data_IF_458543029978
#
_entry.id   IF_458543029978
#
_cell.length_a   1.000
_cell.length_b   1.000
_cell.length_c   1.000
_cell.angle_alpha   90.00
_cell.angle_beta   90.00
_cell.angle_gamma   90.00
#
_symmetry.space_group_name_H-M   'P 1'
#
loop_
_entity.id
_entity.type
_entity.pdbx_description
1 polymer ?
#
# COMPACT_ATOMS: atom_id res chain seq x y z
N UNK A 1 -17.83 11.82 4.84
CA UNK A 1 -18.37 12.89 4.73
C UNK A 1 -17.69 13.67 3.40
N UNK A 2 -16.58 13.68 3.08
CA UNK A 2 -15.98 14.27 1.89
C UNK A 2 -16.33 14.01 0.96
N UNK A 3 -16.60 12.59 0.45
CA UNK A 3 -17.04 11.74 -0.80
C UNK A 3 -18.35 12.21 -0.75
N UNK A 4 -19.70 12.47 0.04
CA UNK A 4 -20.51 12.93 -0.18
C UNK A 4 -20.77 14.41 -0.70
N UNK A 5 -20.15 15.37 -0.08
CA UNK A 5 -20.20 16.59 -0.13
C UNK A 5 -19.63 16.72 -1.77
N UNK A 6 -18.47 16.02 -2.25
CA UNK A 6 -18.00 16.25 -3.73
C UNK A 6 -18.96 15.46 -4.84
N UNK A 7 -19.89 14.70 -4.64
CA UNK A 7 -20.71 13.46 -5.16
C UNK A 7 -19.79 12.58 -5.40
N UNK A 8 -19.49 12.07 -5.10
CA UNK A 8 -18.29 10.95 -5.22
C UNK A 8 -18.93 9.60 -5.22
N UNK A 9 -19.30 9.19 -5.90
CA UNK A 9 -20.15 8.00 -5.79
C UNK A 9 -19.56 6.33 -6.20
N UNK A 10 -18.03 6.72 -6.29
CA UNK A 10 -17.64 5.19 -7.01
C UNK A 10 -16.38 5.10 -6.09
N UNK A 11 -16.73 5.38 -4.28
CA UNK A 11 -15.86 4.81 -3.34
C UNK A 11 -15.92 4.33 -2.48
N UNK A 12 -15.84 3.24 -1.84
CA UNK A 12 -15.99 2.30 -0.85
C UNK A 12 -14.79 2.78 0.78
N UNK A 13 -15.61 3.17 1.74
CA UNK A 13 -14.86 3.26 2.83
C UNK A 13 -14.99 1.76 4.06
N UNK A 14 -13.79 1.23 3.95
CA UNK A 14 -13.80 0.43 4.89
C UNK A 14 -13.00 1.01 6.37
N UNK A 15 -12.97 0.77 7.66
CA UNK A 15 -12.37 0.89 9.07
C UNK A 15 -12.00 -0.22 9.52
N UNK A 16 -10.62 -0.36 9.83
CA UNK A 16 -9.96 -1.45 10.50
C UNK A 16 -8.52 -1.39 10.27
N UNK A 17 -7.55 -2.08 11.56
CA UNK A 17 -6.01 -2.69 11.03
C UNK A 17 -6.11 -3.01 10.07
N UNK A 18 -5.08 -2.85 9.03
CA UNK A 18 -4.76 -3.40 8.11
C UNK A 18 -4.15 -5.00 8.15
N UNK A 19 -3.64 -5.00 9.63
CA UNK A 19 -3.33 -6.81 9.67
C UNK A 19 -4.57 -7.81 9.34
N UNK A 20 -5.60 -6.87 9.75
CA UNK A 20 -7.00 -8.01 10.02
C UNK A 20 -8.26 -7.73 9.21
N UNK A 21 -8.01 -6.69 8.41
CA UNK A 21 -9.11 -5.87 7.90
C UNK A 21 -9.45 -7.19 6.79
N UNK A 22 -8.74 -7.55 5.71
CA UNK A 22 -8.97 -8.38 5.04
C UNK A 22 -9.64 -9.66 5.47
N UNK A 23 -9.40 -10.16 6.78
CA UNK A 23 -10.05 -11.42 7.46
C UNK A 23 -11.32 -11.05 8.55
N UNK A 24 -11.58 -9.57 8.74
CA UNK A 24 -12.64 -9.44 9.19
C UNK A 24 -13.66 -9.27 8.55
N UNK A 25 -13.63 -8.36 7.76
CA UNK A 25 -14.53 -7.92 7.30
C UNK A 25 -14.72 -8.55 5.55
N UNK A 26 -16.00 -9.46 5.87
CA UNK A 26 -15.91 -9.98 4.63
C UNK A 26 -16.94 -9.66 3.42
N UNK A 27 -17.01 -8.19 3.36
CA UNK A 27 -17.49 -7.07 2.15
C UNK A 27 -16.09 -6.94 1.38
N UNK A 28 -14.87 -7.08 1.84
CA UNK A 28 -13.65 -6.87 1.30
C UNK A 28 -13.29 -7.95 0.47
N UNK A 29 -13.79 -9.23 1.09
CA UNK A 29 -13.38 -10.66 0.62
C UNK A 29 -13.89 -10.52 -0.68
N UNK A 30 -14.80 -10.22 -0.97
CA UNK A 30 -15.94 -10.10 -2.17
C UNK A 30 -15.68 -8.90 -2.72
N UNK A 31 -15.07 -8.55 -3.33
CA UNK A 31 -14.61 -7.04 -3.70
C UNK A 31 -13.36 -7.70 -4.82
N UNK A 32 -13.66 -7.63 -5.91
CA UNK A 32 -13.20 -7.85 -6.98
C UNK A 32 -11.34 -7.92 -6.75
N UNK A 33 -10.05 -8.32 -7.37
CA UNK A 33 -9.22 -8.76 -7.53
C UNK A 33 -8.72 -6.90 -8.34
N UNK A 34 -8.25 -5.84 -7.03
CA UNK A 34 -7.86 -4.64 -7.62
C UNK A 34 -6.98 -5.06 -8.37
N UNK A 35 -6.43 -3.79 -9.43
CA UNK A 35 -5.80 -3.51 -10.35
C UNK A 35 -4.29 -3.06 -10.14
N UNK A 36 -4.71 -1.81 -8.89
CA UNK A 36 -3.61 -0.96 -8.01
C UNK A 36 -3.89 -1.23 -6.92
N UNK A 37 -2.85 -1.46 -6.21
CA UNK A 37 -2.99 -1.13 -4.73
C UNK A 37 -1.97 -0.15 -4.16
N UNK A 38 -2.50 0.74 -3.77
CA UNK A 38 -2.24 1.91 -3.26
C UNK A 38 -1.67 1.55 -1.63
N UNK A 39 -0.61 1.89 -0.83
CA UNK A 39 -0.54 0.92 0.96
C UNK A 39 0.17 2.64 1.41
N UNK A 40 0.13 3.18 1.93
CA UNK A 40 0.95 4.16 3.40
C UNK A 40 0.96 3.73 4.51
N UNK A 41 1.72 2.36 4.75
CA UNK A 41 1.63 1.63 6.50
C UNK A 41 3.13 3.06 7.13
N UNK A 42 2.23 2.62 8.62
CA UNK A 42 3.26 3.21 9.78
C UNK A 42 4.79 2.92 9.54
N UNK A 43 5.72 3.96 9.88
CA UNK A 43 7.00 3.82 10.11
C UNK A 43 7.94 2.46 9.84
N UNK A 44 7.60 1.57 10.26
CA UNK A 44 8.08 0.43 10.89
C UNK A 44 7.55 -0.62 9.02
N UNK A 45 7.25 -0.24 8.67
CA UNK A 45 6.62 -0.95 7.31
C UNK A 45 5.14 -1.62 7.18
N UNK A 46 5.35 -2.38 6.40
CA UNK A 46 3.89 -3.61 6.66
C UNK A 46 4.23 -4.90 7.25
N UNK A 47 3.15 -5.03 7.68
CA UNK A 47 3.17 -6.35 8.66
C UNK A 47 2.76 -7.23 7.53
N UNK A 48 3.85 -8.86 7.55
CA UNK A 48 3.75 -10.10 7.01
C UNK A 48 2.71 -10.39 6.59
N UNK A 49 1.49 -10.67 7.36
CA UNK A 49 -0.05 -10.68 6.72
C UNK A 49 -0.55 -9.47 6.20
N UNK A 50 -0.08 -8.62 5.94
CA UNK A 50 -0.75 -7.50 4.89
C UNK A 50 -0.23 -7.70 3.39
N UNK A 51 1.12 -8.07 3.48
CA UNK A 51 2.18 -8.16 2.53
C UNK A 51 1.66 -9.58 1.74
N UNK A 52 0.95 -11.00 2.99
CA UNK A 52 0.46 -12.34 2.04
C UNK A 52 -1.04 -11.52 1.61
N UNK A 53 -1.78 -10.80 2.30
CA UNK A 53 -3.20 -10.41 1.66
C UNK A 53 -2.85 -9.50 0.18
N UNK A 54 -2.45 -8.83 0.12
CA UNK A 54 -1.78 -8.15 -0.74
C UNK A 54 -1.66 -9.01 -2.29
N UNK A 55 -0.38 -9.88 -1.83
CA UNK A 55 0.02 -10.67 -3.09
C UNK A 55 -1.29 -11.57 -3.25
N UNK A 56 -2.27 -12.33 -2.38
CA UNK A 56 -3.20 -13.35 -2.74
C UNK A 56 -4.46 -12.23 -3.46
N UNK A 57 -4.52 -10.89 -3.75
CA UNK A 57 -4.84 -10.51 -4.35
C UNK A 57 -4.67 -9.48 -5.81
N UNK A 58 -3.50 -10.37 -6.17
CA UNK A 58 -2.57 -9.99 -6.91
C UNK A 58 -2.68 -8.80 -8.19
N UNK A 59 -2.70 -8.04 -7.30
CA UNK A 59 -2.34 -6.54 -7.92
C UNK A 59 -1.49 -6.54 -9.27
N UNK A 60 -1.71 -5.78 -10.08
CA UNK A 60 -0.83 -5.64 -11.17
C UNK A 60 0.25 -4.54 -11.31
N UNK A 61 -0.17 -3.53 -10.26
CA UNK A 61 0.66 -2.76 -10.09
C UNK A 61 0.62 -2.43 -8.15
N UNK A 62 1.64 -2.10 -7.49
CA UNK A 62 2.02 -1.79 -5.79
C UNK A 62 2.37 -0.15 -5.99
N UNK A 63 1.82 1.16 -5.55
CA UNK A 63 2.25 2.31 -5.34
C UNK A 63 2.32 2.14 -4.11
N UNK A 64 3.74 2.24 -3.48
CA UNK A 64 4.04 1.97 -2.19
C UNK A 64 4.31 3.61 -1.54
N UNK A 65 3.97 4.07 -0.73
CA UNK A 65 4.36 5.49 -0.04
C UNK A 65 4.83 5.03 1.25
N UNK A 66 6.40 5.68 1.78
CA UNK A 66 7.11 5.33 2.98
C UNK A 66 7.76 6.81 3.60
N UNK A 67 7.53 7.03 4.63
CA UNK A 67 8.64 7.37 5.72
C UNK A 67 9.40 6.94 6.12
N UNK A 68 9.97 5.59 6.03
CA UNK A 68 11.09 4.75 5.79
C UNK A 68 11.51 4.34 4.85
N UNK A 69 12.59 4.54 4.07
CA UNK A 69 13.58 3.54 2.71
C UNK A 69 13.98 2.29 3.55
N UNK A 70 14.37 2.20 4.61
CA UNK A 70 15.19 0.36 5.61
C UNK A 70 13.79 -0.19 5.18
N UNK A 71 12.53 0.21 5.77
CA UNK A 71 11.66 -0.86 5.90
C UNK A 71 10.78 -1.02 4.56
N UNK A 72 10.85 0.50 3.91
CA UNK A 72 10.22 -0.39 2.73
C UNK A 72 11.00 -1.12 1.96
N UNK A 73 12.64 -0.88 1.52
CA UNK A 73 13.56 -1.46 0.78
C UNK A 73 13.03 -3.07 1.74
N UNK A 74 12.74 -3.35 2.63
CA UNK A 74 12.62 -4.58 3.28
C UNK A 74 11.41 -5.16 2.41
N UNK A 75 10.24 -4.26 2.53
CA UNK A 75 9.04 -4.88 2.34
C UNK A 75 8.93 -5.25 0.72
N UNK A 76 9.69 -4.45 -0.10
CA UNK A 76 9.32 -4.62 -1.62
C UNK A 76 10.43 -5.99 -1.74
N UNK A 77 11.25 -6.17 -0.75
CA UNK A 77 12.54 -7.54 -1.21
C UNK A 77 11.54 -8.60 -1.13
N UNK A 78 10.33 -8.75 0.17
CA UNK A 78 9.59 -9.63 -0.15
C UNK A 78 9.09 -10.09 -0.89
N UNK A 79 7.99 -8.69 -1.37
CA UNK A 79 7.23 -8.93 -2.32
C UNK A 79 8.14 -9.60 -3.90
N UNK A 80 9.37 -8.94 -3.66
CA UNK A 80 10.04 -9.84 -5.13
C UNK A 80 10.14 -11.12 -5.22
N UNK A 81 9.97 -11.59 -4.31
CA UNK A 81 9.88 -13.45 -4.07
C UNK A 81 8.73 -14.30 -4.77
N UNK A 82 7.60 -12.83 -4.66
CA UNK A 82 6.27 -13.00 -5.63
C UNK A 82 6.05 -12.80 -7.20
N UNK A 83 7.34 -12.52 -7.52
CA UNK A 83 7.47 -11.99 -8.96
C UNK A 83 6.93 -10.26 -9.27
N UNK A 84 6.91 -9.89 -8.10
CA UNK A 84 7.18 -8.17 -7.96
C UNK A 84 7.94 -7.48 -8.31
N UNK A 85 8.13 -6.71 -9.30
CA UNK A 85 9.57 -5.86 -9.18
C UNK A 85 9.48 -4.41 -9.35
N UNK A 86 10.01 -3.78 -8.65
CA UNK A 86 10.64 -2.71 -8.77
C UNK A 86 11.03 -1.55 -9.86
N UNK A 87 10.00 -1.05 -9.95
CA UNK A 87 10.16 -0.13 -11.80
C UNK A 87 10.87 1.06 -11.25
N UNK A 88 10.17 1.99 -10.20
CA UNK A 88 10.42 3.61 -10.18
C UNK A 88 10.75 3.59 -8.50
N UNK A 89 11.57 4.21 -8.18
CA UNK A 89 11.57 5.37 -6.86
C UNK A 89 11.34 6.77 -6.97
N UNK A 90 10.49 7.54 -6.24
CA UNK A 90 10.87 8.82 -6.08
C UNK A 90 10.56 9.24 -4.93
N UNK A 91 11.83 9.87 -4.55
CA UNK A 91 12.33 10.36 -3.28
C UNK A 91 11.49 11.82 -3.17
N UNK A 92 10.93 12.28 -2.60
CA UNK A 92 9.94 13.59 -1.78
C UNK A 92 11.07 14.29 -0.46
N UNK A 93 10.92 15.46 -1.05
CA UNK A 93 11.53 16.21 0.73
C UNK A 93 10.46 16.83 0.48
N UNK A 94 9.29 16.41 1.59
CA UNK A 94 8.45 16.93 2.17
C UNK A 94 8.37 17.67 3.43
N UNK A 95 9.85 17.91 4.28
CA UNK A 95 9.93 18.27 5.57
C UNK A 95 11.27 18.75 5.52
N UNK A 96 11.63 19.94 4.57
CA UNK A 96 12.87 20.43 4.43
C UNK A 96 13.73 20.73 5.92
N UNK A 97 14.85 20.83 5.30
CA UNK A 97 15.71 20.79 6.50
C UNK A 97 15.80 19.49 8.26
N UNK A 98 14.96 18.13 7.49
CA UNK A 98 15.00 17.82 8.72
C UNK A 98 15.36 16.24 7.70
N UNK A 99 15.75 15.54 8.95
CA UNK A 99 16.47 13.96 8.29
C UNK A 99 14.77 13.20 7.52
N UNK A 100 13.80 13.69 7.35
CA UNK A 100 12.94 12.58 7.04
C UNK A 100 12.22 13.09 5.81
N UNK A 101 12.51 11.80 4.91
CA UNK A 101 11.63 11.95 3.85
C UNK A 101 10.85 10.88 3.25
N UNK A 102 9.88 11.22 2.22
CA UNK A 102 9.20 10.35 1.93
C UNK A 102 9.55 9.67 0.21
N UNK A 103 9.55 8.65 0.71
CA UNK A 103 10.04 7.76 -0.85
C UNK A 103 8.63 7.29 -1.24
N UNK A 104 8.51 7.15 -2.46
CA UNK A 104 7.27 6.49 -2.87
C UNK A 104 7.74 5.46 -4.53
N UNK A 105 7.41 4.53 -3.84
CA UNK A 105 7.88 2.60 -4.86
C UNK A 105 6.96 2.46 -5.71
N UNK A 106 7.36 2.47 -7.11
CA UNK A 106 6.07 1.89 -7.96
C UNK A 106 6.93 0.93 -7.86
N UNK A 107 5.45 -0.77 -7.90
CA UNK A 107 6.40 -1.68 -7.80
C UNK A 107 4.96 -2.79 -8.86
N UNK A 108 5.45 -3.56 -9.93
CA UNK A 108 4.58 -4.23 -10.93
C UNK A 108 5.17 -5.81 -10.96
N UNK A 109 3.97 -6.23 -10.86
CA UNK A 109 4.27 -7.88 -11.48
C UNK A 109 4.60 -7.76 -12.94
#
# INVERSE_FOLDING_TARGET
>A
VNAKLNNINNIIFFKGDLQNIFRVNLDIEKIEKPSIVVIDPPRAGMHKKTISDIIAKEPKKIIYISCNPSTQARDIKELSIYNYKLKKILPLDMFPHTPHLENIAVIEK
#
